data_IF_580134750294
#
_entry.id   IF_580134750294
#
_cell.length_a   1.000
_cell.length_b   1.000
_cell.length_c   1.000
_cell.angle_alpha   90.00
_cell.angle_beta   90.00
_cell.angle_gamma   90.00
#
_symmetry.space_group_name_H-M   'P 1'
#
loop_
_entity.id
_entity.type
_entity.pdbx_description
1 polymer ?
#
# COMPACT_ATOMS: atom_id res chain seq x y z
N UNK A 1 4.95 -7.94 -11.40
CA UNK A 1 6.12 -7.01 -11.28
C UNK A 1 6.90 -7.70 -11.56
N UNK A 2 7.99 -7.35 -12.51
CA UNK A 2 9.27 -8.04 -12.82
C UNK A 2 10.03 -7.33 -11.37
N UNK A 3 10.96 -8.23 -10.83
CA UNK A 3 12.02 -7.74 -9.83
C UNK A 3 12.50 -5.93 -10.06
N UNK A 4 12.76 -5.74 -10.77
CA UNK A 4 13.83 -3.86 -11.07
C UNK A 4 12.31 -3.20 -11.65
N UNK A 5 11.12 -3.37 -11.62
CA UNK A 5 9.78 -2.52 -11.37
C UNK A 5 9.14 -2.64 -9.95
N UNK A 6 9.17 -3.69 -8.88
CA UNK A 6 8.68 -3.72 -7.98
C UNK A 6 9.98 -2.74 -6.97
N UNK A 7 11.11 -3.15 -7.50
CA UNK A 7 12.70 -1.85 -6.38
C UNK A 7 11.74 -0.14 -6.78
N UNK A 8 11.24 0.02 -8.23
CA UNK A 8 10.99 1.48 -8.33
C UNK A 8 9.27 1.75 -7.54
N UNK A 9 9.15 0.77 -7.98
CA UNK A 9 7.48 0.97 -7.15
C UNK A 9 7.67 1.02 -5.45
N UNK A 10 8.25 0.45 -4.80
CA UNK A 10 8.68 0.00 -3.12
C UNK A 10 9.80 1.68 -2.76
N UNK A 11 10.26 1.98 -3.61
CA UNK A 11 11.64 3.19 -3.76
C UNK A 11 10.01 4.51 -3.22
N UNK A 12 9.00 4.14 -4.14
CA UNK A 12 8.16 5.55 -4.34
C UNK A 12 7.03 5.51 -2.84
N UNK A 13 6.63 3.99 -2.86
CA UNK A 13 6.19 3.95 -1.23
C UNK A 13 6.84 4.53 -0.55
N UNK A 14 8.15 3.51 -0.11
CA UNK A 14 9.29 4.66 0.54
C UNK A 14 9.07 5.75 0.95
N UNK A 15 8.89 6.48 0.25
CA UNK A 15 8.79 7.61 0.25
C UNK A 15 7.73 8.34 0.93
N UNK A 16 6.50 7.80 0.81
CA UNK A 16 5.15 8.14 1.42
C UNK A 16 5.50 7.77 2.78
N UNK A 17 6.26 6.46 3.06
CA UNK A 17 6.16 6.02 4.52
C UNK A 17 7.57 6.30 5.13
N UNK A 18 8.27 7.28 4.48
CA UNK A 18 9.49 7.73 5.14
C UNK A 18 9.42 9.02 6.53
N UNK A 19 8.15 9.31 6.11
CA UNK A 19 7.95 9.93 7.67
C UNK A 19 6.89 8.72 8.76
N UNK A 20 8.44 8.67 10.06
CA UNK A 20 8.35 7.44 11.09
C UNK A 20 6.60 7.84 11.55
N UNK A 21 6.01 8.51 11.37
CA UNK A 21 4.85 8.81 12.37
C UNK A 21 3.55 9.70 11.63
N UNK A 22 2.59 9.49 11.72
CA UNK A 22 1.38 10.68 11.01
C UNK A 22 0.38 10.43 11.69
N UNK A 23 0.02 11.23 11.50
CA UNK A 23 -1.46 11.61 12.15
C UNK A 23 -3.01 10.68 11.70
N UNK A 24 -2.81 10.25 10.46
CA UNK A 24 -3.60 8.79 9.92
C UNK A 24 -2.61 8.13 9.16
N UNK A 25 -3.52 6.94 8.95
CA UNK A 25 -2.56 6.41 7.86
C UNK A 25 -3.00 6.89 6.28
N UNK A 26 -1.76 6.74 6.22
CA UNK A 26 -1.20 7.40 4.32
C UNK A 26 -2.18 6.46 3.04
N UNK A 27 -2.91 5.96 3.61
CA UNK A 27 -3.19 5.36 2.30
C UNK A 27 -3.35 5.27 0.93
N UNK A 28 -4.34 6.38 0.80
CA UNK A 28 -4.30 6.64 -0.44
C UNK A 28 -3.15 7.33 -1.08
N UNK A 29 -2.34 7.92 -0.35
CA UNK A 29 -1.34 8.32 -1.14
C UNK A 29 0.13 6.89 -1.08
N UNK A 30 0.06 5.98 -0.34
CA UNK A 30 0.44 4.75 -1.05
C UNK A 30 0.07 3.74 -1.77
N UNK A 31 -1.08 4.13 -2.39
CA UNK A 31 -1.91 3.16 -3.28
C UNK A 31 -1.41 4.52 -4.72
N UNK A 32 -1.59 5.72 -4.65
CA UNK A 32 -1.34 6.74 -5.74
C UNK A 32 0.25 6.59 -5.93
N UNK A 33 1.05 5.89 -5.12
CA UNK A 33 2.70 6.22 -5.59
C UNK A 33 2.48 5.32 -5.94
N UNK A 34 1.70 3.53 -5.90
CA UNK A 34 1.97 2.17 -6.71
C UNK A 34 1.21 2.43 -8.30
N UNK A 35 -0.08 3.04 -8.30
CA UNK A 35 -0.96 3.21 -9.45
C UNK A 35 -0.12 4.16 -10.43
N UNK A 36 0.88 5.11 -9.67
CA UNK A 36 1.84 5.84 -10.89
C UNK A 36 3.08 4.59 -11.88
N UNK A 37 2.61 3.59 -11.15
CA UNK A 37 3.87 2.86 -11.89
C UNK A 37 3.03 1.75 -13.09
N UNK A 38 1.40 1.58 -13.15
CA UNK A 38 0.33 1.06 -13.58
C UNK A 38 -0.03 -0.25 -13.09
N UNK A 39 -0.03 0.26 -12.00
CA UNK A 39 -0.77 -1.18 -10.85
C UNK A 39 -1.30 -0.31 -9.69
N UNK A 40 -2.80 -1.07 -9.61
CA UNK A 40 -3.94 -0.64 -8.78
C UNK A 40 -4.21 -1.36 -7.71
N UNK A 41 -4.27 -1.10 -6.77
CA UNK A 41 -4.48 -2.21 -5.53
C UNK A 41 -5.88 -1.82 -5.44
N UNK A 42 -6.16 -3.38 -5.46
CA UNK A 42 -7.50 -3.83 -5.76
C UNK A 42 -8.28 -4.22 -4.63
N UNK A 43 -9.82 -4.74 -4.19
CA UNK A 43 -10.56 -5.57 -3.68
C UNK A 43 -10.87 -6.75 -4.17
N UNK A 44 -11.74 -7.48 -4.42
CA UNK A 44 -11.90 -8.85 -4.74
C UNK A 44 -13.08 -8.62 -6.02
N UNK A 45 -13.27 -7.53 -6.07
CA UNK A 45 -14.19 -6.98 -7.78
C UNK A 45 -13.07 -6.69 -8.21
N UNK A 46 -11.96 -6.66 -8.18
CA UNK A 46 -10.95 -5.69 -8.97
C UNK A 46 -11.05 -4.17 -9.67
N UNK A 47 -11.92 -3.66 -8.34
CA UNK A 47 -11.76 -2.22 -8.22
C UNK A 47 -11.26 -1.53 -7.13
N UNK A 48 -10.59 -0.29 -7.58
CA UNK A 48 -9.82 0.29 -6.30
C UNK A 48 -10.11 0.23 -5.03
N UNK A 49 -9.31 -0.73 -4.13
CA UNK A 49 -9.81 -0.60 -2.93
C UNK A 49 -10.58 0.38 -2.41
N UNK A 50 -11.42 0.22 -1.74
CA UNK A 50 -11.99 1.61 -0.85
C UNK A 50 -12.52 0.26 0.59
N UNK A 51 -12.31 1.31 1.75
CA UNK A 51 -12.61 0.89 3.29
C UNK A 51 -11.64 1.11 4.28
N UNK A 52 -12.06 0.95 5.35
CA UNK A 52 -10.99 1.06 6.63
C UNK A 52 -10.53 0.53 7.42
N UNK A 53 -9.23 0.72 8.07
CA UNK A 53 -8.82 0.15 8.62
C UNK A 53 -8.84 -0.01 10.10
N UNK A 54 -8.99 -0.49 10.78
CA UNK A 54 -9.76 -1.00 12.38
C UNK A 54 -8.66 -1.49 13.80
N UNK A 55 -8.47 -1.18 14.44
CA UNK A 55 -8.08 -1.68 15.75
C UNK A 55 -6.54 -0.17 15.66
N UNK A 56 -6.06 -0.61 17.01
CA UNK A 56 -5.10 0.34 17.72
C UNK A 56 -3.77 -0.44 16.96
N UNK A 57 -3.85 -1.41 16.34
CA UNK A 57 -2.58 -2.21 15.56
C UNK A 57 -3.13 -2.83 14.47
N UNK A 58 -2.55 -3.32 13.24
CA UNK A 58 -3.02 -4.40 12.32
C UNK A 58 -1.61 -4.56 11.46
N UNK A 59 -2.15 -5.87 10.34
CA UNK A 59 -1.45 -5.91 9.36
C UNK A 59 -2.55 -6.11 8.36
N UNK A 60 -2.09 -5.98 7.11
CA UNK A 60 -3.36 -5.90 5.89
C UNK A 60 -2.52 -6.46 4.64
N UNK A 61 -2.88 -7.26 3.64
CA UNK A 61 -2.63 -7.18 2.18
C UNK A 61 -3.59 -6.91 1.47
N UNK A 62 -3.06 -6.95 0.37
CA UNK A 62 -4.13 -6.25 -0.65
C UNK A 62 -3.40 -6.35 -1.86
N UNK A 63 -4.12 -7.38 -2.70
CA UNK A 63 -3.86 -7.70 -4.01
C UNK A 63 -3.85 -6.66 -4.73
N UNK A 64 -2.87 -6.83 -6.19
CA UNK A 64 -2.49 -5.71 -7.09
C UNK A 64 -3.27 -6.26 -8.27
N UNK A 65 -3.75 -5.00 -9.23
CA UNK A 65 -3.83 -5.94 -10.68
C UNK A 65 -2.81 -4.91 -11.91
N UNK A 66 -2.03 -5.45 -12.42
CA UNK A 66 -1.71 -4.83 -13.64
C UNK A 66 -2.92 -4.29 -14.85
N UNK A 67 -2.73 -2.80 -14.41
CA UNK A 67 -3.45 -2.16 -15.27
C UNK A 67 -3.06 -2.37 -17.09
N UNK A 68 -2.06 -2.86 -17.34
CA UNK A 68 -1.69 -3.19 -18.92
C UNK A 68 -2.21 -4.27 -19.19
N UNK A 69 -2.37 -5.14 -18.22
CA UNK A 69 -2.96 -6.76 -18.46
C UNK A 69 -4.57 -7.32 -18.10
N UNK A 70 -5.03 -6.19 -16.92
CA UNK A 70 -5.96 -6.54 -16.80
C UNK A 70 -6.02 -7.26 -15.88
N UNK A 71 -4.45 -8.10 -15.14
CA UNK A 71 -4.98 -9.49 -14.23
C UNK A 71 -4.17 -9.09 -12.90
N UNK A 72 -4.49 -10.06 -11.92
CA UNK A 72 -4.08 -9.98 -11.02
C UNK A 72 -2.31 -9.95 -11.24
N UNK A 73 -1.62 -9.38 -10.57
CA UNK A 73 -0.03 -9.41 -10.24
C UNK A 73 0.18 -10.38 -9.01
N UNK A 74 1.31 -11.32 -9.46
CA UNK A 74 1.80 -12.17 -8.26
C UNK A 74 2.45 -11.39 -7.07
N UNK A 75 2.16 -10.06 -6.76
CA UNK A 75 2.52 -9.04 -5.53
C UNK A 75 1.40 -8.96 -5.21
N UNK A 76 1.35 -8.37 -3.75
CA UNK A 76 0.97 -8.00 -2.82
C UNK A 76 1.31 -6.68 -1.94
N UNK A 77 0.48 -5.60 -2.15
CA UNK A 77 0.90 -4.35 -1.10
C UNK A 77 0.17 -5.31 0.92
N UNK A 78 1.63 -4.89 1.32
CA UNK A 78 1.54 -5.27 2.48
C UNK A 78 2.13 -3.58 3.27
N UNK A 79 0.64 -4.17 4.60
CA UNK A 79 1.03 -2.92 5.25
C UNK A 79 0.44 -3.21 6.48
N UNK A 80 1.22 -2.61 7.43
CA UNK A 80 1.04 -2.67 9.12
C UNK A 80 0.68 -1.43 9.50
N UNK A 81 0.20 -1.41 10.97
CA UNK A 81 0.38 -0.19 11.31
C UNK A 81 -0.03 -0.29 13.04
N UNK A 82 0.48 0.70 13.77
CA UNK A 82 0.72 0.64 15.48
C UNK A 82 0.03 2.00 15.65
N UNK A 83 -1.15 2.58 16.16
CA UNK A 83 -1.21 3.63 17.08
C UNK A 83 -0.47 3.90 18.14
N UNK A 84 0.60 5.06 18.47
CA UNK A 84 0.78 5.41 19.52
C UNK A 84 0.00 6.06 20.66
N UNK A 85 0.62 5.49 21.72
CA UNK A 85 0.10 6.46 22.75
C UNK A 85 -0.09 8.35 23.02
N UNK A 86 0.27 8.52 21.73
CA UNK A 86 0.43 10.07 21.36
C UNK A 86 -1.09 10.43 20.04
N UNK A 87 -1.55 9.33 20.33
CA UNK A 87 -2.74 9.04 18.73
C UNK A 87 -1.87 9.21 17.51
N UNK A 88 -0.66 9.39 17.22
CA UNK A 88 0.23 8.98 16.02
C UNK A 88 0.12 7.49 15.27
N UNK A 89 0.13 7.62 14.23
CA UNK A 89 0.22 6.41 13.60
C UNK A 89 1.69 6.02 13.34
N UNK A 90 2.62 4.51 13.46
CA UNK A 90 3.21 4.45 12.68
C UNK A 90 2.95 3.48 12.00
N UNK A 91 3.94 3.55 10.80
CA UNK A 91 3.08 2.92 9.33
C UNK A 91 4.42 2.07 8.24
N UNK A 92 3.95 0.80 8.55
CA UNK A 92 4.93 0.25 7.39
C UNK A 92 3.88 -0.09 6.04
N UNK A 93 4.65 0.17 4.89
CA UNK A 93 4.20 -0.23 3.65
C UNK A 93 4.88 -0.51 2.76
N UNK A 94 5.39 -1.71 1.74
CA UNK A 94 6.01 -2.51 0.46
C UNK A 94 5.08 -3.01 -0.50
N UNK A 95 5.44 -3.54 -1.20
CA UNK A 95 5.16 -4.70 -2.44
C UNK A 95 5.66 -5.92 -2.06
N UNK A 96 5.24 -6.61 -1.67
CA UNK A 96 6.58 -8.04 -1.82
C UNK A 96 6.34 -8.68 -2.64
#
# INVERSE_FOLDING_TARGET
MKVAEKKKVNRDVGVVVDPTYFSEIPLADIMDAIENHGYLVVDEEHNRWSGFLCGREGQAMFDILSQETGKLDNSNLRLSWYTMASGRYEVLAYVA
#
